data_IF_459576909107
#
_entry.id   IF_459576909107
#
_cell.length_a   1.000
_cell.length_b   1.000
_cell.length_c   1.000
_cell.angle_alpha   90.00
_cell.angle_beta   90.00
_cell.angle_gamma   90.00
#
_symmetry.space_group_name_H-M   'P 1'
#
loop_
_entity.id
_entity.type
_entity.pdbx_description
1 polymer ?
#
# COMPACT_ATOMS: atom_id res chain seq x y z
N UNK A 1 -23.88 41.49 18.08
CA UNK A 1 -22.52 41.04 17.03
C UNK A 1 -21.63 39.98 17.69
N UNK A 2 -22.14 39.64 19.16
CA UNK A 2 -20.93 38.68 19.87
C UNK A 2 -21.30 37.36 19.05
N UNK A 3 -22.73 36.65 18.80
CA UNK A 3 -23.20 35.47 18.50
C UNK A 3 -22.40 35.45 17.23
N UNK A 4 -22.45 36.31 16.16
CA UNK A 4 -22.77 36.11 14.80
C UNK A 4 -21.12 35.63 14.89
N UNK A 5 -20.00 35.73 15.59
CA UNK A 5 -18.78 35.11 15.28
C UNK A 5 -18.63 34.11 15.90
N UNK A 6 -19.67 33.52 16.68
CA UNK A 6 -19.76 32.15 17.51
C UNK A 6 -20.43 30.73 16.24
N UNK A 7 -21.36 31.76 15.82
CA UNK A 7 -22.24 30.67 14.64
C UNK A 7 -21.14 30.98 13.32
N UNK A 8 -19.62 31.46 12.95
CA UNK A 8 -19.12 31.10 12.14
C UNK A 8 -18.00 30.02 12.66
N UNK A 9 -17.50 30.52 13.57
CA UNK A 9 -16.60 29.73 14.10
C UNK A 9 -16.75 28.29 14.29
N UNK A 10 -18.60 28.18 14.28
CA UNK A 10 -19.17 26.69 14.69
C UNK A 10 -19.38 25.82 13.55
N UNK A 11 -19.44 27.10 12.61
CA UNK A 11 -19.33 26.51 11.08
C UNK A 11 -18.39 25.61 10.60
N UNK A 12 -17.35 26.67 10.89
CA UNK A 12 -15.89 26.12 10.61
C UNK A 12 -15.44 25.18 10.97
N UNK A 13 -15.55 24.89 12.57
CA UNK A 13 -15.21 23.03 13.26
C UNK A 13 -15.98 22.14 12.16
N UNK A 14 -17.67 22.36 12.06
CA UNK A 14 -18.33 21.12 11.40
C UNK A 14 -17.29 20.80 10.05
N UNK A 15 -17.16 21.87 8.97
CA UNK A 15 -16.72 21.60 7.91
C UNK A 15 -15.18 20.87 7.78
N UNK A 16 -14.51 21.18 9.31
CA UNK A 16 -13.13 20.81 9.37
C UNK A 16 -13.48 19.41 9.94
N UNK A 17 -14.37 19.35 10.68
CA UNK A 17 -14.71 17.39 11.31
C UNK A 17 -15.40 16.63 10.24
N UNK A 18 -15.98 17.21 9.46
CA UNK A 18 -16.53 16.25 7.97
C UNK A 18 -15.49 16.11 6.97
N UNK A 19 -14.54 16.91 6.77
CA UNK A 19 -12.96 17.03 6.00
C UNK A 19 -12.48 15.70 6.26
N UNK A 20 -11.98 15.84 7.86
CA UNK A 20 -11.27 14.79 8.29
C UNK A 20 -12.04 13.20 8.41
N UNK A 21 -13.30 13.39 8.90
CA UNK A 21 -14.06 12.06 8.43
C UNK A 21 -14.02 11.83 7.09
N UNK A 22 -14.36 11.86 6.27
CA UNK A 22 -13.90 11.82 5.30
C UNK A 22 -12.65 11.29 4.72
N UNK A 23 -11.37 12.42 4.93
CA UNK A 23 -10.03 11.48 4.74
C UNK A 23 -9.93 10.19 5.58
N UNK A 24 -10.29 10.21 7.01
CA UNK A 24 -10.77 8.76 7.66
C UNK A 24 -10.93 7.89 7.00
N UNK A 25 -12.45 8.07 6.11
CA UNK A 25 -13.16 7.24 5.57
C UNK A 25 -12.01 6.33 3.92
N UNK A 26 -11.84 7.50 3.59
CA UNK A 26 -10.43 7.20 2.25
C UNK A 26 -9.60 6.21 2.94
N UNK A 27 -8.74 6.58 4.13
CA UNK A 27 -8.28 6.42 4.53
C UNK A 27 -8.42 4.75 4.76
N UNK A 28 -9.57 4.17 5.48
CA UNK A 28 -10.27 3.20 5.94
C UNK A 28 -10.01 2.61 4.52
N UNK A 29 -10.68 3.30 3.23
CA UNK A 29 -11.36 2.13 1.95
C UNK A 29 -10.14 1.42 1.75
N UNK A 30 -9.03 2.72 1.72
CA UNK A 30 -7.56 1.85 1.50
C UNK A 30 -7.02 0.72 2.15
N UNK A 31 -7.70 0.75 3.44
CA UNK A 31 -7.34 -0.26 4.35
C UNK A 31 -8.54 -0.96 4.77
N UNK A 32 -9.62 -1.32 4.10
CA UNK A 32 -10.55 -2.09 4.26
C UNK A 32 -11.21 -2.51 3.33
N UNK A 33 -10.46 -3.49 2.90
CA UNK A 33 -11.28 -5.04 1.78
C UNK A 33 -10.56 -5.97 2.56
N UNK A 34 -11.24 -6.16 3.89
CA UNK A 34 -11.08 -7.57 4.48
C UNK A 34 -11.49 -9.00 2.82
N UNK A 35 -10.61 -8.82 2.63
CA UNK A 35 -10.83 -11.40 2.24
C UNK A 35 -11.94 -11.35 1.24
N UNK A 36 -10.86 -11.81 0.19
CA UNK A 36 -10.99 -13.07 -0.72
C UNK A 36 -9.68 -13.15 -1.56
N UNK A 37 -8.55 -13.96 -1.13
CA UNK A 37 -7.59 -14.69 -2.10
C UNK A 37 -6.85 -14.00 -2.96
N UNK A 38 -5.64 -13.71 -1.90
CA UNK A 38 -4.16 -13.57 -2.91
C UNK A 38 -3.32 -14.86 -2.78
N UNK A 39 -3.36 -15.74 -2.39
CA UNK A 39 -3.06 -17.29 -2.90
C UNK A 39 -3.13 -17.34 -3.90
N UNK A 40 -4.19 -16.70 -5.08
CA UNK A 40 -4.12 -16.86 -6.88
C UNK A 40 -3.71 -15.70 -7.36
N UNK A 41 -2.84 -15.04 -6.65
CA UNK A 41 -2.50 -13.85 -7.72
C UNK A 41 -1.17 -14.30 -8.64
N UNK A 42 -1.99 -14.36 -9.67
CA UNK A 42 -0.66 -14.19 -10.40
C UNK A 42 0.51 -13.85 -10.60
N UNK A 43 2.04 -14.64 -11.29
CA UNK A 43 3.03 -13.14 -11.35
C UNK A 43 2.78 -11.57 -12.35
N UNK A 44 1.92 -11.78 -13.04
CA UNK A 44 1.17 -10.53 -13.77
C UNK A 44 0.80 -9.68 -13.02
N UNK A 45 0.21 -10.18 -11.66
CA UNK A 45 -0.77 -9.26 -11.06
C UNK A 45 0.54 -8.66 -10.20
N UNK A 46 1.25 -9.73 -9.91
CA UNK A 46 2.25 -9.27 -8.42
C UNK A 46 2.94 -7.84 -8.94
N UNK A 47 3.25 -8.38 -10.66
CA UNK A 47 4.38 -7.68 -11.09
C UNK A 47 3.70 -6.38 -11.29
N UNK A 48 2.63 -5.90 -11.66
CA UNK A 48 1.76 -4.98 -11.99
C UNK A 48 1.76 -4.14 -10.51
N UNK A 49 1.64 -4.89 -9.52
CA UNK A 49 1.01 -4.17 -8.50
C UNK A 49 2.89 -3.38 -7.77
N UNK A 50 3.92 -4.20 -8.14
CA UNK A 50 5.22 -3.69 -7.99
C UNK A 50 5.43 -2.59 -9.10
N UNK A 51 4.97 -2.43 -10.44
CA UNK A 51 5.23 -1.55 -10.99
C UNK A 51 4.12 -0.24 -10.51
N UNK A 52 2.87 -0.37 -10.51
CA UNK A 52 2.29 0.68 -9.27
C UNK A 52 2.93 1.13 -8.45
N UNK A 53 3.72 0.57 -7.37
CA UNK A 53 4.30 1.32 -6.37
C UNK A 53 5.29 2.00 -7.02
N UNK A 54 6.17 1.60 -8.19
CA UNK A 54 6.92 2.04 -8.76
C UNK A 54 6.47 3.32 -9.14
N UNK A 55 5.86 3.54 -9.93
CA UNK A 55 4.58 4.59 -10.14
C UNK A 55 4.45 5.80 -9.39
N UNK A 56 4.41 5.48 -7.99
CA UNK A 56 4.42 6.23 -7.25
C UNK A 56 5.40 6.74 -6.19
N UNK A 57 6.14 5.85 -6.27
CA UNK A 57 7.57 5.92 -5.34
C UNK A 57 8.77 5.27 -6.37
N UNK A 58 9.22 6.77 -7.35
CA UNK A 58 10.15 5.65 -8.55
C UNK A 58 11.70 6.01 -7.70
N UNK A 59 11.66 6.79 -6.80
CA UNK A 59 12.81 6.82 -5.72
C UNK A 59 13.18 5.79 -5.33
N UNK A 60 12.55 5.16 -5.11
CA UNK A 60 13.04 3.68 -4.06
C UNK A 60 13.57 2.68 -5.01
N UNK A 61 13.62 1.76 -6.34
CA UNK A 61 14.11 1.44 -6.87
C UNK A 61 13.60 1.48 -8.80
N UNK A 62 14.94 1.18 -9.93
CA UNK A 62 14.00 1.13 -10.93
C UNK A 62 13.30 0.03 -11.54
N UNK A 63 12.32 -0.27 -12.24
CA UNK A 63 11.48 -1.28 -13.22
C UNK A 63 12.78 -1.31 -14.13
N UNK A 64 13.93 -1.26 -14.42
CA UNK A 64 14.84 -1.02 -15.21
C UNK A 64 15.42 -2.81 -15.02
N UNK A 65 15.86 -3.63 -15.72
CA UNK A 65 16.10 -4.71 -15.81
C UNK A 65 15.48 -6.22 -14.37
N UNK A 66 13.50 -5.84 -14.09
CA UNK A 66 13.13 -6.42 -13.41
C UNK A 66 13.35 -7.86 -13.86
N UNK A 67 13.23 -8.48 -12.75
CA UNK A 67 12.80 -10.06 -12.61
C UNK A 67 12.58 -10.58 -11.56
N UNK A 68 11.52 -11.12 -11.26
CA UNK A 68 11.10 -11.73 -10.38
C UNK A 68 11.85 -13.03 -10.06
N UNK A 69 12.14 -13.58 -8.99
CA UNK A 69 12.95 -14.67 -8.32
C UNK A 69 12.02 -15.69 -8.08
N UNK A 70 12.14 -17.20 -8.69
CA UNK A 70 11.14 -18.03 -8.36
C UNK A 70 10.25 -18.26 -7.27
N UNK A 71 8.89 -18.25 -7.16
CA UNK A 71 8.01 -18.43 -6.04
C UNK A 71 7.86 -17.07 -5.13
N UNK A 72 6.69 -17.32 -4.57
CA UNK A 72 6.36 -16.37 -3.77
C UNK A 72 6.31 -16.84 -2.38
N UNK A 73 6.21 -16.57 -1.51
CA UNK A 73 5.99 -17.39 -0.20
C UNK A 73 4.57 -16.35 0.50
N UNK A 74 3.94 -17.54 0.66
CA UNK A 74 2.07 -16.87 0.78
C UNK A 74 2.19 -16.85 2.39
N UNK A 75 1.66 -16.41 3.45
CA UNK A 75 1.80 -16.27 5.03
C UNK A 75 0.41 -16.25 4.96
N UNK A 76 -0.44 -16.86 5.72
CA UNK A 76 -1.71 -16.55 6.41
C UNK A 76 -1.28 -16.34 7.94
N UNK A 77 -2.21 -15.57 8.22
CA UNK A 77 -2.20 -14.30 9.21
C UNK A 77 -3.45 -13.87 10.20
N UNK A 78 -3.39 -13.83 11.59
CA UNK A 78 -4.57 -13.97 11.91
C UNK A 78 -4.99 -12.23 11.40
N UNK A 79 -3.95 -11.60 11.20
CA UNK A 79 -4.12 -9.66 11.14
C UNK A 79 -4.15 -9.74 9.17
N UNK A 80 -4.13 -10.87 8.54
CA UNK A 80 -4.33 -10.54 7.10
C UNK A 80 -3.68 -11.29 6.00
N UNK A 81 -3.40 -12.21 5.44
CA UNK A 81 -2.89 -12.38 4.25
C UNK A 81 -2.10 -11.46 3.78
N UNK A 82 -0.23 -12.04 3.52
CA UNK A 82 0.53 -11.30 2.89
C UNK A 82 1.11 -12.47 1.69
N UNK A 83 1.87 -11.68 0.45
CA UNK A 83 2.53 -12.53 -0.07
C UNK A 83 4.06 -11.76 -0.18
N UNK A 84 5.22 -12.62 -0.49
CA UNK A 84 6.36 -12.53 -0.24
C UNK A 84 7.00 -12.35 -1.39
N UNK A 85 6.92 -11.54 -2.14
CA UNK A 85 8.18 -12.21 -3.38
C UNK A 85 9.52 -10.97 -3.43
N UNK A 86 9.94 -11.38 -3.99
CA UNK A 86 11.58 -11.29 -3.80
C UNK A 86 11.69 -10.97 -5.52
N UNK A 87 12.37 -10.00 -5.97
CA UNK A 87 12.79 -9.43 -7.48
C UNK A 87 14.28 -8.73 -7.03
N UNK A 88 14.75 -8.81 -8.75
CA UNK A 88 16.03 -7.72 -8.87
C UNK A 88 15.65 -7.15 -9.85
N UNK A 89 16.10 -5.89 -9.75
CA UNK A 89 16.52 -4.68 -11.02
C UNK A 89 17.79 -4.27 -11.41
N UNK A 90 18.01 -3.58 -11.91
CA UNK A 90 19.13 -2.89 -11.89
C UNK A 90 20.10 -1.78 -10.92
N UNK A 91 18.71 -1.56 -9.99
CA UNK A 91 19.20 -1.06 -8.79
C UNK A 91 19.79 -1.59 -7.92
N UNK A 92 19.09 -3.37 -7.91
CA UNK A 92 19.49 -4.27 -6.40
C UNK A 92 18.48 -5.44 -6.45
N UNK A 93 18.39 -5.51 -5.35
CA UNK A 93 17.78 -6.79 -4.47
C UNK A 93 16.67 -6.64 -3.86
N UNK A 94 15.58 -6.38 -3.87
CA UNK A 94 14.42 -6.51 -3.33
C UNK A 94 13.48 -7.47 -2.95
N UNK A 95 12.59 -7.16 -2.39
CA UNK A 95 11.46 -8.18 -1.37
C UNK A 95 10.22 -6.48 -1.03
N UNK A 96 9.49 -7.62 -2.18
CA UNK A 96 8.02 -6.76 -1.65
C UNK A 96 7.23 -7.63 -0.88
N UNK A 97 6.66 -6.91 0.06
CA UNK A 97 5.44 -7.51 1.19
C UNK A 97 4.12 -7.09 0.66
N UNK A 98 2.97 -7.66 -0.06
CA UNK A 98 2.16 -7.64 -0.92
C UNK A 98 0.65 -7.51 0.12
N UNK A 99 0.11 -6.84 1.09
CA UNK A 99 -1.06 -7.68 1.90
C UNK A 99 -2.34 -7.43 0.82
N UNK A 100 -3.21 -8.50 1.04
CA UNK A 100 -4.21 -8.81 0.27
C UNK A 100 -6.07 -7.69 0.40
N UNK A 101 -5.55 -6.51 1.20
CA UNK A 101 -5.96 -5.40 1.44
C UNK A 101 -5.56 -4.62 0.27
N UNK A 102 -4.67 -4.93 -0.45
CA UNK A 102 -3.71 -4.00 -1.22
C UNK A 102 -2.55 -3.09 -0.58
N UNK A 103 -2.24 -3.28 0.26
CA UNK A 103 -1.09 -2.72 0.50
C UNK A 103 0.51 -3.60 0.04
N UNK A 104 1.26 -2.79 0.06
CA UNK A 104 2.62 -3.26 -0.53
C UNK A 104 3.58 -2.41 0.08
N UNK A 105 4.68 -2.95 0.81
CA UNK A 105 6.15 -2.19 1.16
C UNK A 105 7.48 -3.04 0.33
N UNK A 106 8.15 -1.99 0.24
CA UNK A 106 9.14 -2.65 -0.58
C UNK A 106 10.05 -2.19 -0.04
N UNK A 107 11.41 -3.38 0.47
CA UNK A 107 12.67 -2.84 1.41
C UNK A 107 13.47 -3.92 0.10
N UNK A 108 15.08 -3.14 0.47
CA UNK A 108 15.85 -3.46 -0.17
C UNK A 108 16.34 -5.24 0.72
N UNK A 109 16.54 -6.36 -0.19
CA UNK A 109 16.95 -7.33 0.28
C UNK A 109 18.72 -7.73 0.28
N UNK A 110 18.91 -7.73 1.81
CA UNK A 110 20.41 -7.87 1.01
C UNK A 110 19.98 -9.56 2.13
N UNK A 111 20.32 -10.04 0.94
CA UNK A 111 20.45 -12.00 1.87
C UNK A 111 22.03 -11.89 1.78
N UNK A 112 21.59 -11.99 3.05
CA UNK A 112 22.77 -12.45 4.44
C UNK A 112 22.84 -13.90 3.66
N UNK A 113 23.63 -14.16 2.37
CA UNK A 113 24.45 -15.92 1.97
C UNK A 113 25.55 -15.79 3.27
#
# INVERSE_FOLDING_TARGET
>A
MKYFKFLIYFFMLMVLAVGLLMLAYALFMKYSSTGTGCNNLSYEEIKSTIDGFHNDFPQVFTMSGFRMQEGFEYIDGDSGDLILQSFETDSGYYRAEITCDGGIDIDPWYNER
#
